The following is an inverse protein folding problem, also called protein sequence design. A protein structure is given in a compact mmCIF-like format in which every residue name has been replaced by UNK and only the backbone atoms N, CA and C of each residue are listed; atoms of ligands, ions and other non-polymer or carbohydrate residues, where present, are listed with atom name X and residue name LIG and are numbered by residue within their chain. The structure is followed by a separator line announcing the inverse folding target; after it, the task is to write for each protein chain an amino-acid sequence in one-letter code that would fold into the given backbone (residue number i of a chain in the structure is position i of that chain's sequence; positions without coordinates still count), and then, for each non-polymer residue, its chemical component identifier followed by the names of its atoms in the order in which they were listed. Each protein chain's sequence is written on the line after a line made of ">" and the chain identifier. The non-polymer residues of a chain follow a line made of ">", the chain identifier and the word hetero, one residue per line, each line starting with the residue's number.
data_IF_844525577324
#
_entry.id   IF_844525577324
#
_cell.length_a   1.000
_cell.length_b   1.000
_cell.length_c   1.000
_cell.angle_alpha   90.00
_cell.angle_beta   90.00
_cell.angle_gamma   90.00
#
_symmetry.space_group_name_H-M   'P 1'
#
loop_
_entity.id
_entity.type
_entity.pdbx_description
1 polymer ?
#
# COMPACT_ATOMS: atom_id res chain seq x y z
N UNK A 1 5.58 -3.42 -1.61
CA UNK A 1 6.31 -4.69 -1.04
C UNK A 1 4.69 -5.42 -0.20
N UNK A 2 5.02 -6.90 -0.67
CA UNK A 2 4.11 -7.57 0.75
C UNK A 2 5.04 -8.71 1.26
N UNK A 3 4.48 -8.80 2.49
CA UNK A 3 5.16 -10.12 2.96
C UNK A 3 3.83 -10.75 3.54
N UNK A 4 4.29 -12.73 3.33
CA UNK A 4 3.70 -13.22 3.85
C UNK A 4 3.85 -14.16 4.68
N UNK A 5 3.00 -14.15 5.99
CA UNK A 5 3.63 -14.88 7.47
C UNK A 5 4.68 -14.69 7.75
N UNK A 6 6.34 -13.74 7.69
CA UNK A 6 7.35 -14.18 7.39
C UNK A 6 8.83 -15.11 6.79
N UNK A 7 7.17 -15.82 5.37
CA UNK A 7 8.23 -16.59 4.64
C UNK A 7 7.95 -16.74 3.40
N UNK A 8 7.37 -16.14 2.74
CA UNK A 8 7.27 -15.29 1.57
C UNK A 8 7.44 -14.10 1.08
N UNK A 9 8.12 -13.17 0.40
CA UNK A 9 7.69 -11.97 0.27
C UNK A 9 7.53 -11.43 -1.80
N UNK A 10 7.12 -10.08 -1.70
CA UNK A 10 6.99 -10.27 -2.96
C UNK A 10 7.63 -8.54 -3.34
N UNK A 11 8.45 -8.64 -3.76
CA UNK A 11 9.15 -6.83 -3.97
C UNK A 11 8.73 -5.95 -5.71
N UNK A 12 8.46 -5.25 -5.88
CA UNK A 12 8.77 -4.63 -7.10
C UNK A 12 7.72 -3.50 -7.52
N UNK A 13 7.34 -3.33 -9.01
CA UNK A 13 7.03 -2.08 -9.11
C UNK A 13 4.76 -2.32 -8.78
N UNK A 14 4.08 -2.96 -8.91
CA UNK A 14 2.85 -3.38 -8.43
C UNK A 14 2.74 -2.65 -7.63
N UNK A 15 1.69 -1.60 -7.26
CA UNK A 15 0.83 -1.18 -6.69
C UNK A 15 -0.31 -1.88 -6.56
N UNK A 16 -1.29 -2.43 -4.73
CA UNK A 16 -2.22 -2.61 -4.68
C UNK A 16 -3.57 -1.78 -5.48
N UNK A 17 -3.58 -2.29 -6.97
CA UNK A 17 -4.73 -1.14 -7.47
C UNK A 17 -5.03 -1.84 -8.50
N UNK A 18 -6.32 -1.67 -8.78
CA UNK A 18 -6.67 -2.27 -10.13
C UNK A 18 -6.46 -1.68 -10.91
N UNK A 19 -5.60 -0.52 -11.48
CA UNK A 19 -4.64 -0.40 -12.48
C UNK A 19 -3.41 -1.04 -12.94
N UNK A 20 -2.86 -1.42 -11.70
CA UNK A 20 -1.23 -2.33 -11.72
C UNK A 20 -1.61 -3.24 -12.13
N UNK A 21 -2.92 -3.75 -11.97
CA UNK A 21 -2.93 -4.76 -12.12
C UNK A 21 -3.64 -5.34 -13.35
N UNK A 22 -4.02 -4.38 -14.37
CA UNK A 22 -5.11 -4.29 -15.80
C UNK A 22 -4.39 -3.77 -16.92
N UNK A 23 -3.55 -2.97 -16.45
CA UNK A 23 -3.38 -1.67 -17.51
C UNK A 23 -1.60 -1.78 -17.35
N UNK A 24 -1.18 -1.42 -16.33
CA UNK A 24 0.29 -1.24 -16.30
C UNK A 24 1.58 -2.55 -16.63
N UNK A 25 2.40 -2.68 -17.05
CA UNK A 25 3.54 -3.17 -17.18
C UNK A 25 4.23 -3.19 -15.65
N UNK A 26 4.01 -4.22 -15.28
CA UNK A 26 4.10 -4.16 -13.65
C UNK A 26 5.32 -5.57 -13.46
N UNK A 27 6.13 -5.38 -12.97
CA UNK A 27 7.25 -6.61 -12.72
C UNK A 27 7.13 -6.64 -11.34
N UNK A 28 7.02 -7.73 -10.41
CA UNK A 28 7.61 -8.50 -9.15
C UNK A 28 8.01 -9.49 -9.07
N UNK A 29 9.13 -9.33 -7.85
CA UNK A 29 10.25 -10.63 -7.65
C UNK A 29 9.43 -11.40 -6.70
N UNK A 30 9.37 -12.58 -6.77
CA UNK A 30 8.57 -13.30 -5.79
C UNK A 30 10.05 -13.91 -4.76
N UNK A 31 9.84 -14.15 -3.98
CA UNK A 31 11.29 -14.08 -2.91
C UNK A 31 10.43 -14.99 -1.98
N UNK A 32 11.11 -16.80 -2.32
CA UNK A 32 11.09 -18.30 -1.37
C UNK A 32 12.02 -18.20 -0.39
N UNK A 33 12.74 -17.45 0.27
CA UNK A 33 13.72 -17.14 1.32
C UNK A 33 13.05 -16.53 2.24
N UNK A 34 13.50 -17.54 3.52
CA UNK A 34 12.64 -16.64 5.09
C UNK A 34 13.21 -15.88 5.71
N UNK A 35 14.87 -16.30 5.45
CA UNK A 35 15.75 -15.31 6.46
C UNK A 35 15.38 -13.56 5.38
N UNK A 36 15.05 -13.83 4.14
CA UNK A 36 15.19 -12.68 3.35
C UNK A 36 13.53 -11.84 3.90
N UNK A 37 13.06 -12.75 3.62
CA UNK A 37 11.03 -12.34 3.92
C UNK A 37 10.95 -11.79 5.51
N UNK A 38 11.68 -12.20 6.59
CA UNK A 38 11.78 -11.89 7.65
C UNK A 38 12.48 -10.17 7.57
N UNK A 39 13.91 -10.11 6.99
CA UNK A 39 14.01 -8.55 6.94
C UNK A 39 13.24 -8.03 6.66
N UNK A 40 12.40 -8.02 5.10
CA UNK A 40 11.33 -7.44 4.75
C UNK A 40 9.89 -7.37 6.22
N UNK A 41 10.14 -8.17 6.56
CA UNK A 41 8.96 -8.04 7.60
C UNK A 41 9.41 -6.93 8.94
N UNK A 42 10.43 -7.20 9.57
CA UNK A 42 10.93 -6.12 10.32
C UNK A 42 10.94 -4.79 9.74
N UNK A 43 11.89 -4.39 8.71
CA UNK A 43 11.36 -3.43 7.73
C UNK A 43 10.04 -2.73 7.97
N UNK A 44 8.98 -4.02 7.25
CA UNK A 44 7.51 -2.82 8.08
C UNK A 44 7.47 -2.76 8.89
N UNK A 45 7.84 -3.67 10.06
CA UNK A 45 7.49 -3.33 11.63
C UNK A 45 7.76 -1.89 12.14
N UNK A 46 9.18 -1.82 12.17
CA UNK A 46 9.79 -0.19 11.63
C UNK A 46 9.13 0.85 11.26
N UNK A 47 8.36 0.49 10.26
CA UNK A 47 7.51 1.83 9.02
C UNK A 47 6.64 1.83 10.13
N UNK A 48 5.49 0.77 10.91
CA UNK A 48 4.55 1.09 11.79
C UNK A 48 5.55 1.88 12.98
N UNK A 49 6.54 2.22 13.58
CA UNK A 49 6.97 2.86 14.65
C UNK A 49 6.76 4.26 14.06
N UNK A 50 6.72 4.84 12.60
CA UNK A 50 6.56 5.83 12.57
C UNK A 50 5.33 6.54 11.58
N UNK A 51 4.26 5.29 11.66
CA UNK A 51 3.24 5.93 11.17
C UNK A 51 1.94 5.78 12.24
N UNK A 52 0.51 6.78 12.00
CA UNK A 52 -0.56 6.86 12.41
C UNK A 52 -1.35 5.83 12.54
N UNK A 53 -2.04 5.51 13.05
CA UNK A 53 -3.27 3.97 13.28
C UNK A 53 -4.55 5.16 12.81
N UNK A 54 -4.95 4.80 11.23
CA UNK A 54 -6.17 5.15 10.74
C UNK A 54 -7.17 4.73 11.60
N UNK A 55 -8.52 5.30 11.96
CA UNK A 55 -9.56 4.48 12.60
C UNK A 55 -10.33 5.28 12.04
N UNK A 56 -11.91 4.54 11.90
CA UNK A 56 -13.22 5.00 11.07
C UNK A 56 -13.84 6.35 12.03
N UNK A 57 -13.44 6.54 13.21
CA UNK A 57 -13.55 7.38 13.81
C UNK A 57 -12.33 9.04 13.41
N UNK A 58 -11.23 9.07 13.49
CA UNK A 58 -10.65 9.67 13.09
C UNK A 58 -10.83 9.80 11.59
N UNK A 59 -10.95 9.27 10.50
CA UNK A 59 -11.24 9.67 9.36
C UNK A 59 -12.50 10.03 8.58
N UNK A 60 -13.77 9.72 9.80
CA UNK A 60 -14.77 10.74 10.06
C UNK A 60 -14.92 12.52 10.05
N UNK A 61 -13.95 12.52 10.63
CA UNK A 61 -13.22 13.78 11.28
C UNK A 61 -12.81 14.50 10.50
N UNK A 62 -12.18 13.90 9.45
CA UNK A 62 -11.16 14.61 8.81
C UNK A 62 -11.99 16.11 7.71
N UNK A 63 -11.05 17.13 8.06
CA UNK A 63 -11.48 18.35 7.63
C UNK A 63 -12.88 18.56 6.47
N UNK A 64 -13.70 19.39 6.23
CA UNK A 64 -14.16 19.45 4.93
C UNK A 64 -13.66 19.52 3.34
N UNK A 65 -12.23 20.55 3.57
CA UNK A 65 -11.39 20.55 2.79
C UNK A 65 -10.30 19.37 2.42
N UNK A 66 -10.31 18.07 3.09
CA UNK A 66 -10.08 17.13 2.77
C UNK A 66 -10.80 16.12 1.85
N UNK A 67 -12.32 16.40 1.84
CA UNK A 67 -13.94 15.36 1.82
C UNK A 67 -13.51 15.95 0.39
N UNK A 68 -13.28 17.44 0.07
CA UNK A 68 -13.87 17.98 -1.13
C UNK A 68 -12.29 17.27 -2.38
N UNK A 69 -11.22 17.73 -1.68
CA UNK A 69 -10.08 17.11 -2.62
C UNK A 69 -10.98 15.88 -3.05
N UNK A 70 -10.58 15.00 -1.86
CA UNK A 70 -11.37 13.54 -2.24
C UNK A 70 -12.26 13.27 -3.43
N UNK A 71 -13.13 14.01 -3.21
CA UNK A 71 -14.80 14.26 -3.90
C UNK A 71 -14.30 14.29 -5.40
N UNK A 72 -13.45 15.58 -5.95
CA UNK A 72 -12.90 15.64 -7.28
C UNK A 72 -11.52 14.92 -7.87
N UNK A 73 -11.03 14.23 -6.73
CA UNK A 73 -9.73 13.09 -7.25
C UNK A 73 -10.58 12.08 -7.76
N UNK A 74 -11.71 11.78 -7.15
CA UNK A 74 -12.59 10.70 -7.27
C UNK A 74 -13.21 10.83 -9.27
N UNK A 75 -13.83 11.74 -9.35
CA UNK A 75 -13.84 12.62 -10.85
C UNK A 75 -12.89 12.08 -11.74
N UNK A 76 -11.63 12.60 -11.24
CA UNK A 76 -10.71 12.08 -12.67
C UNK A 76 -10.12 10.95 -12.30
N UNK A 77 -10.39 10.11 -11.21
CA UNK A 77 -9.98 8.34 -10.92
C UNK A 77 -10.24 7.48 -12.20
N UNK A 78 -11.34 7.43 -13.21
CA UNK A 78 -11.47 6.98 -14.76
C UNK A 78 -9.94 7.34 -15.18
N UNK A 79 -9.56 8.47 -15.46
CA UNK A 79 -8.55 8.68 -16.09
C UNK A 79 -6.83 8.32 -15.82
N UNK A 80 -7.39 8.77 -14.38
CA UNK A 80 -5.64 8.34 -13.22
C UNK A 80 -5.13 6.98 -12.81
#
# INVERSE_FOLDING_TARGET
>A
MLVIDGEIASVGTANMDFRSFRLNFEVNAFIYEKALAQKLEDIFLEDILKSYQLTPELYKERSLWIKFKEAISRLLAPIL
#
